data_IF_918876810556
#
_entry.id   IF_918876810556
#
_cell.length_a   1.000
_cell.length_b   1.000
_cell.length_c   1.000
_cell.angle_alpha   90.00
_cell.angle_beta   90.00
_cell.angle_gamma   90.00
#
_symmetry.space_group_name_H-M   'P 1'
#
loop_
_entity.id
_entity.type
_entity.pdbx_description
1 polymer ?
#
# COMPACT_ATOMS: atom_id res chain seq x y z
N UNK A 1 3.18 -1.85 18.86
CA UNK A 1 1.67 -2.86 19.20
C UNK A 1 1.06 -3.39 19.83
N UNK A 2 -0.20 -3.91 19.93
CA UNK A 2 -0.69 -3.89 21.44
C UNK A 2 -1.61 -4.94 21.20
N UNK A 3 -1.90 -6.10 21.47
CA UNK A 3 -3.23 -7.11 21.51
C UNK A 3 -3.85 -7.20 22.50
N UNK A 4 -5.41 -7.21 21.80
CA UNK A 4 -6.41 -6.91 23.05
C UNK A 4 -7.63 -8.05 22.26
N UNK A 5 -8.54 -8.34 23.01
CA UNK A 5 -9.98 -9.19 22.76
C UNK A 5 -10.64 -8.17 22.10
N UNK A 6 -12.02 -8.82 21.45
CA UNK A 6 -12.84 -7.96 20.69
C UNK A 6 -13.75 -7.64 22.26
N UNK A 7 -13.44 -7.88 23.40
CA UNK A 7 -14.91 -7.55 24.28
C UNK A 7 -14.06 -6.42 24.96
N UNK A 8 -13.09 -6.24 24.78
CA UNK A 8 -11.73 -5.04 25.79
C UNK A 8 -12.37 -3.85 24.87
N UNK A 9 -11.92 -4.09 23.79
CA UNK A 9 -12.18 -3.05 22.57
C UNK A 9 -13.26 -2.20 22.31
N UNK A 10 -14.47 -3.25 22.71
CA UNK A 10 -15.79 -2.69 22.99
C UNK A 10 -15.89 -1.67 24.03
N UNK A 11 -14.94 -2.35 24.82
CA UNK A 11 -15.65 -1.68 26.58
C UNK A 11 -14.67 -0.13 26.59
N UNK A 12 -13.37 0.02 25.79
CA UNK A 12 -12.89 0.86 25.70
C UNK A 12 -12.72 1.44 24.62
N UNK A 13 -13.56 1.53 23.77
CA UNK A 13 -13.20 1.54 22.33
C UNK A 13 -12.63 3.21 21.95
N UNK A 14 -12.90 4.26 22.81
CA UNK A 14 -12.82 5.98 22.42
C UNK A 14 -11.09 5.53 22.53
N UNK A 15 -10.63 5.30 24.07
CA UNK A 15 -9.12 4.21 24.11
C UNK A 15 -8.43 4.11 23.00
N UNK A 16 -8.72 3.02 22.69
CA UNK A 16 -8.09 2.24 21.77
C UNK A 16 -8.08 3.18 20.11
N UNK A 17 -9.08 3.79 19.42
CA UNK A 17 -8.99 4.75 18.41
C UNK A 17 -8.24 6.07 18.91
N UNK A 18 -7.52 6.76 20.20
CA UNK A 18 -6.55 7.18 20.32
C UNK A 18 -5.56 7.04 20.23
N UNK A 19 -5.20 6.20 20.76
CA UNK A 19 -4.16 4.82 20.50
C UNK A 19 -3.73 4.72 19.13
N UNK A 20 -5.05 4.17 18.06
CA UNK A 20 -4.83 4.22 16.43
C UNK A 20 -4.22 5.41 15.72
N UNK A 21 -5.16 6.27 16.62
CA UNK A 21 -5.02 7.61 16.10
C UNK A 21 -3.50 8.48 16.49
N UNK A 22 -2.96 8.21 17.33
CA UNK A 22 -0.97 8.82 17.73
C UNK A 22 -0.46 7.41 16.98
N UNK A 23 -1.06 6.25 16.08
CA UNK A 23 0.33 5.43 15.71
C UNK A 23 0.36 4.25 16.25
N UNK A 24 -0.04 4.00 17.46
CA UNK A 24 -0.38 2.71 17.94
C UNK A 24 -1.56 1.60 17.01
N UNK A 25 -0.70 0.59 16.54
CA UNK A 25 -0.83 -0.79 15.83
C UNK A 25 -2.13 -1.90 16.40
N UNK A 26 -3.02 -1.99 16.67
CA UNK A 26 -3.65 -2.61 17.49
C UNK A 26 -4.48 -3.84 16.90
N UNK A 27 -4.26 -5.14 17.52
CA UNK A 27 -4.59 -6.37 17.08
C UNK A 27 -5.94 -6.78 17.39
N UNK A 28 -6.71 -6.73 17.32
CA UNK A 28 -7.63 -7.81 17.99
C UNK A 28 -8.08 -9.32 17.41
N UNK A 29 -7.96 -9.58 18.31
CA UNK A 29 -8.13 -11.44 18.17
C UNK A 29 -9.56 -11.36 17.82
N UNK A 30 -10.26 -12.46 17.46
CA UNK A 30 -11.12 -12.67 17.32
C UNK A 30 -10.96 -14.88 17.34
N UNK A 31 -12.28 -15.02 17.03
CA UNK A 31 -12.52 -16.17 16.59
C UNK A 31 -12.00 -16.71 15.52
N UNK A 32 -11.80 -18.13 15.58
CA UNK A 32 -11.18 -19.11 14.19
C UNK A 32 -10.08 -18.31 13.65
N UNK A 33 -9.29 -17.44 14.26
CA UNK A 33 -8.40 -16.51 13.96
C UNK A 33 -8.68 -15.27 12.96
N UNK A 34 -9.65 -14.91 12.60
CA UNK A 34 -10.10 -14.21 11.97
C UNK A 34 -10.04 -12.88 12.67
N UNK A 35 -8.23 -12.47 12.53
CA UNK A 35 -8.07 -11.21 13.60
C UNK A 35 -8.56 -10.06 12.98
N UNK A 36 -8.28 -8.83 13.56
CA UNK A 36 -8.54 -7.74 12.96
C UNK A 36 -7.00 -6.66 13.41
N UNK A 37 -6.95 -5.15 12.36
CA UNK A 37 -5.86 -5.10 12.79
C UNK A 37 -6.46 -3.17 12.68
N UNK A 38 -6.31 -2.50 13.58
CA UNK A 38 -6.89 -1.43 13.79
C UNK A 38 -5.55 -0.34 13.79
N UNK A 39 -5.72 0.41 12.95
CA UNK A 39 -4.62 1.41 12.66
C UNK A 39 -5.30 2.86 11.93
N UNK A 40 -4.36 4.06 12.04
CA UNK A 40 -4.98 5.27 11.34
C UNK A 40 -4.93 5.13 10.15
N UNK A 41 -6.00 6.56 9.64
CA UNK A 41 -6.35 6.31 8.26
C UNK A 41 -5.09 6.64 7.73
N UNK A 42 -4.48 7.68 8.22
CA UNK A 42 -2.90 8.07 7.96
C UNK A 42 -2.19 7.04 7.66
N UNK A 43 -1.72 5.80 8.20
CA UNK A 43 -1.12 4.63 8.51
C UNK A 43 -1.33 3.77 7.15
N UNK A 44 -2.99 3.60 7.13
CA UNK A 44 -3.60 3.21 6.44
C UNK A 44 -2.88 3.39 4.22
N UNK A 45 -3.24 4.81 4.70
CA UNK A 45 -2.72 5.18 3.38
C UNK A 45 -1.51 5.29 2.91
N UNK A 46 -0.51 5.53 3.80
CA UNK A 46 0.71 5.22 3.54
C UNK A 46 0.99 3.55 3.04
N UNK A 47 0.37 3.00 4.00
CA UNK A 47 0.51 1.24 3.44
C UNK A 47 0.17 1.06 1.94
N UNK A 48 -1.15 1.60 1.28
CA UNK A 48 -1.74 1.31 -0.05
C UNK A 48 -1.00 2.33 -1.16
N UNK A 49 -0.56 3.00 -0.17
CA UNK A 49 0.69 4.06 -1.30
C UNK A 49 2.01 3.34 -1.58
N UNK A 50 2.88 2.55 -0.03
CA UNK A 50 3.77 1.61 -0.58
C UNK A 50 3.34 0.90 -1.32
N UNK A 51 2.27 -0.27 -0.98
CA UNK A 51 2.14 -1.29 -2.26
C UNK A 51 2.26 -0.88 -4.30
N UNK A 52 1.34 0.53 -4.44
CA UNK A 52 1.05 0.72 -5.43
C UNK A 52 2.64 1.30 -5.38
N UNK A 53 3.32 2.19 -4.84
CA UNK A 53 5.04 1.34 -5.17
C UNK A 53 5.63 1.02 -5.59
N UNK A 54 5.15 -0.22 -4.98
CA UNK A 54 6.09 -1.09 -5.37
C UNK A 54 5.64 -1.66 -6.64
N UNK A 55 4.56 -2.06 -6.60
CA UNK A 55 3.93 -2.84 -8.38
C UNK A 55 4.16 -1.44 -9.25
N UNK A 56 4.58 -0.38 -9.08
CA UNK A 56 5.50 0.76 -10.00
C UNK A 56 6.76 0.38 -10.08
N UNK A 57 7.28 -0.24 -9.19
CA UNK A 57 9.09 -0.47 -9.33
C UNK A 57 8.90 -1.91 -9.49
N UNK A 58 8.41 -2.72 -9.68
CA UNK A 58 8.36 -3.89 -10.21
C UNK A 58 8.25 -4.05 -11.86
N UNK A 59 7.48 -2.65 -12.14
CA UNK A 59 7.31 -2.22 -13.42
C UNK A 59 8.42 -1.42 -14.52
N UNK A 60 9.62 -0.92 -13.48
CA UNK A 60 10.39 -0.15 -13.90
C UNK A 60 11.69 -1.70 -13.69
N UNK A 61 11.12 -2.36 -13.04
CA UNK A 61 12.67 -3.69 -13.05
C UNK A 61 12.09 -4.60 -14.38
N UNK A 62 11.33 -4.59 -14.84
CA UNK A 62 10.75 -5.25 -15.83
C UNK A 62 11.16 -4.98 -17.33
N UNK A 63 11.01 -3.15 -17.10
CA UNK A 63 11.51 -2.61 -18.13
C UNK A 63 12.95 -2.28 -18.64
N UNK A 64 13.65 -2.19 -17.11
CA UNK A 64 15.05 -2.34 -17.29
C UNK A 64 15.61 -3.77 -18.11
N UNK A 65 14.80 -4.35 -17.74
CA UNK A 65 15.28 -5.96 -17.73
C UNK A 65 15.22 -5.89 -19.21
N UNK A 66 13.80 -5.54 -19.72
CA UNK A 66 13.20 -5.64 -21.57
C UNK A 66 15.00 -4.65 -22.35
N UNK A 67 15.07 -3.83 -21.85
CA UNK A 67 15.93 -2.63 -22.23
C UNK A 67 17.44 -3.53 -22.16
N UNK A 68 17.38 -4.60 -21.22
CA UNK A 68 19.03 -5.21 -21.76
C UNK A 68 19.16 -6.41 -22.63
N UNK A 69 17.36 -6.93 -22.87
CA UNK A 69 17.48 -8.13 -23.67
C UNK A 69 16.88 -7.51 -25.36
N UNK A 70 16.96 -5.76 -25.31
CA UNK A 70 17.12 -5.03 -26.66
C UNK A 70 15.40 -5.20 -26.81
N UNK A 71 14.81 -6.01 -26.38
CA UNK A 71 12.79 -5.57 -26.51
C UNK A 71 12.70 -4.24 -26.16
N UNK A 72 12.91 -3.81 -27.15
CA UNK A 72 12.67 -2.10 -26.85
C UNK A 72 12.07 -1.66 -28.32
N UNK A 73 11.42 -0.79 -28.22
CA UNK A 73 10.71 -0.08 -29.63
C UNK A 73 11.13 1.88 -29.44
N UNK A 74 12.15 1.71 -30.83
CA UNK A 74 13.08 2.76 -30.58
C UNK A 74 11.87 3.57 -31.61
N UNK A 75 12.21 5.12 -31.08
CA UNK A 75 11.46 6.35 -31.54
C UNK A 75 11.59 7.20 -31.92
N UNK A 76 12.28 8.05 -32.58
CA UNK A 76 12.62 9.36 -32.16
C UNK A 76 11.40 10.71 -31.57
N UNK A 77 11.67 11.73 -31.63
CA UNK A 77 11.15 12.48 -31.12
C UNK A 77 9.89 13.09 -31.86
N UNK A 78 10.46 13.75 -32.74
CA UNK A 78 9.40 14.05 -34.30
C UNK A 78 8.50 12.63 -34.64
N UNK A 79 8.72 11.48 -34.59
CA UNK A 79 7.83 10.39 -34.08
C UNK A 79 6.38 10.38 -33.18
N UNK A 80 7.13 10.68 -32.12
CA UNK A 80 6.28 11.03 -30.34
C UNK A 80 5.45 12.35 -30.93
N UNK A 81 5.76 13.63 -31.62
CA UNK A 81 5.33 14.54 -31.41
C UNK A 81 4.08 14.18 -32.55
N UNK A 82 4.19 13.72 -33.81
CA UNK A 82 2.76 13.21 -34.41
C UNK A 82 2.21 12.42 -34.14
N UNK A 83 2.16 11.18 -33.24
CA UNK A 83 1.77 10.38 -32.73
C UNK A 83 0.49 10.89 -31.53
N UNK A 84 1.20 11.95 -30.92
CA UNK A 84 0.01 13.11 -29.88
C UNK A 84 -0.75 13.83 -30.53
N UNK A 85 -0.62 14.50 -31.75
CA UNK A 85 -1.21 15.30 -32.38
C UNK A 85 -2.55 14.36 -33.37
N UNK A 86 -2.45 13.04 -33.22
CA UNK A 86 -3.61 12.80 -33.80
C UNK A 86 -5.00 11.71 -32.13
#
# INVERSE_FOLDING_TARGET
>A
MIATKQMDLRANIKKYFDLAFNGETIVVSRKENKNVVVISEQEYNELQRAKRNAEYLAKLDRSFAQLKQGEVVIKSMEELERMADE
#
